data_IF_382575584351
#
_entry.id   IF_382575584351
#
_cell.length_a   1.000
_cell.length_b   1.000
_cell.length_c   1.000
_cell.angle_alpha   90.00
_cell.angle_beta   90.00
_cell.angle_gamma   90.00
#
_symmetry.space_group_name_H-M   'P 1'
#
loop_
_entity.id
_entity.type
_entity.pdbx_description
1 polymer ?
#
# COMPACT_ATOMS: atom_id res chain seq x y z
N UNK A 1 12.12 -30.11 10.50
CA UNK A 1 12.88 -28.48 9.80
C UNK A 1 11.62 -27.49 10.30
N UNK A 2 13.18 -26.38 10.64
CA UNK A 2 12.25 -25.49 11.51
C UNK A 2 11.31 -24.83 10.37
N UNK A 3 9.79 -24.61 10.78
CA UNK A 3 9.10 -23.32 10.86
C UNK A 3 8.60 -23.16 9.42
N UNK A 4 7.43 -23.71 9.17
CA UNK A 4 6.46 -23.35 8.71
C UNK A 4 5.40 -22.36 9.67
N UNK A 5 5.65 -21.25 10.21
CA UNK A 5 4.70 -20.30 10.54
C UNK A 5 3.83 -19.84 9.83
N UNK A 6 2.63 -20.54 9.34
CA UNK A 6 1.96 -19.88 8.67
C UNK A 6 1.57 -18.41 9.26
N UNK A 7 2.07 -17.24 7.94
CA UNK A 7 1.63 -16.15 8.67
C UNK A 7 0.67 -15.36 8.61
N UNK A 8 -0.14 -15.73 9.39
CA UNK A 8 -1.80 -15.06 9.63
C UNK A 8 -1.58 -14.03 8.75
N UNK A 9 -2.59 -14.11 7.48
CA UNK A 9 -3.29 -12.88 6.59
C UNK A 9 -3.49 -11.74 7.67
N UNK A 10 -2.72 -10.58 7.82
CA UNK A 10 -3.37 -9.23 8.60
C UNK A 10 -4.73 -9.29 7.52
N UNK A 11 -5.37 -8.86 8.43
CA UNK A 11 -7.00 -8.84 8.10
C UNK A 11 -6.89 -7.34 7.28
N UNK A 12 -6.89 -7.22 5.95
CA UNK A 12 -7.18 -6.52 4.99
C UNK A 12 -8.80 -6.05 4.72
N UNK A 13 -9.08 -5.45 6.09
CA UNK A 13 -10.51 -5.47 5.84
C UNK A 13 -10.97 -4.32 4.78
N UNK A 14 -10.25 -3.78 3.86
CA UNK A 14 -10.41 -2.89 2.56
C UNK A 14 -9.87 -2.94 1.62
N UNK A 15 -9.97 -3.82 0.99
CA UNK A 15 -9.79 -4.68 -0.29
C UNK A 15 -10.49 -5.67 -0.95
N UNK A 16 -11.20 -6.00 -0.16
CA UNK A 16 -11.86 -6.68 -0.67
C UNK A 16 -12.93 -6.54 -1.92
N UNK A 17 -12.18 -5.62 -2.88
CA UNK A 17 -12.26 -5.77 -4.33
C UNK A 17 -12.36 -7.16 -4.61
N UNK A 18 -13.26 -7.97 -5.27
CA UNK A 18 -13.19 -9.14 -6.05
C UNK A 18 -12.43 -8.74 -7.19
N UNK A 19 -10.99 -8.64 -7.32
CA UNK A 19 -10.36 -8.35 -8.39
C UNK A 19 -9.85 -10.02 -8.81
N UNK A 20 -10.27 -10.37 -10.22
CA UNK A 20 -9.25 -11.48 -10.78
C UNK A 20 -8.48 -12.02 -10.18
N UNK A 21 -7.89 -13.19 -10.62
CA UNK A 21 -6.48 -13.86 -10.64
C UNK A 21 -5.47 -12.90 -11.31
N UNK A 22 -5.68 -12.89 -12.60
CA UNK A 22 -5.32 -11.95 -13.71
C UNK A 22 -4.83 -10.64 -13.19
N UNK A 23 -5.85 -9.83 -12.90
CA UNK A 23 -5.65 -8.49 -12.32
C UNK A 23 -4.84 -8.50 -11.07
N UNK A 24 -4.78 -9.25 -10.38
CA UNK A 24 -4.00 -9.78 -9.27
C UNK A 24 -2.56 -9.98 -9.40
N UNK A 25 -2.07 -10.73 -10.06
CA UNK A 25 -0.74 -10.99 -10.74
C UNK A 25 -0.49 -10.05 -11.83
N UNK A 26 -1.11 -9.35 -12.61
CA UNK A 26 -0.81 -7.59 -13.22
C UNK A 26 -0.09 -6.87 -12.55
N UNK A 27 -0.84 -6.77 -11.31
CA UNK A 27 -0.62 -5.83 -10.28
C UNK A 27 0.44 -6.31 -9.78
N UNK A 28 1.00 -7.49 -9.17
CA UNK A 28 2.29 -7.93 -8.83
C UNK A 28 3.58 -7.76 -9.56
N UNK A 29 3.39 -8.31 -10.56
CA UNK A 29 4.15 -8.02 -11.84
C UNK A 29 4.59 -6.85 -12.35
N UNK A 30 3.83 -6.04 -12.15
CA UNK A 30 3.81 -4.42 -12.40
C UNK A 30 4.65 -3.84 -10.92
N UNK A 31 4.41 -3.65 -9.98
CA UNK A 31 4.87 -3.35 -9.15
C UNK A 31 6.13 -3.88 -8.87
N UNK A 32 6.96 -5.29 -9.22
CA UNK A 32 7.82 -5.97 -9.10
C UNK A 32 8.81 -4.99 -10.27
N UNK A 33 8.17 -4.87 -11.21
CA UNK A 33 9.12 -4.38 -12.56
C UNK A 33 9.61 -2.77 -12.07
N UNK A 34 8.26 -1.93 -11.67
CA UNK A 34 8.54 -0.89 -11.25
C UNK A 34 9.87 -0.63 -10.52
N UNK A 35 9.72 -1.45 -8.96
CA UNK A 35 11.03 -1.71 -7.82
C UNK A 35 12.54 -2.01 -8.75
N UNK A 36 12.27 -3.10 -9.74
CA UNK A 36 13.59 -3.20 -11.14
C UNK A 36 13.80 -2.32 -11.54
N UNK A 37 13.18 -1.10 -11.95
CA UNK A 37 13.36 -0.09 -12.82
C UNK A 37 14.36 1.20 -11.84
N UNK A 38 13.22 1.16 -10.80
CA UNK A 38 14.39 2.44 -10.10
C UNK A 38 15.19 1.51 -9.30
N UNK A 39 15.68 0.38 -9.02
CA UNK A 39 16.90 -0.11 -8.41
C UNK A 39 17.92 0.40 -9.41
N UNK A 40 17.56 -0.20 -10.58
CA UNK A 40 18.53 -0.46 -11.66
C UNK A 40 19.02 0.65 -12.43
N UNK A 41 18.54 1.86 -12.37
CA UNK A 41 18.86 2.99 -12.30
C UNK A 41 19.40 4.19 -11.43
N UNK A 42 19.38 3.72 -10.32
CA UNK A 42 19.68 4.20 -9.35
C UNK A 42 19.05 5.49 -9.07
N UNK A 43 17.85 5.17 -9.28
CA UNK A 43 16.88 6.91 -8.80
C UNK A 43 16.72 6.77 -6.99
N UNK A 44 16.82 8.35 -6.71
CA UNK A 44 16.89 9.09 -5.92
C UNK A 44 14.72 8.66 -5.15
N UNK A 45 14.55 8.12 -5.07
CA UNK A 45 12.95 7.73 -4.74
C UNK A 45 12.23 7.19 -3.75
N UNK A 46 11.13 7.53 -3.20
CA UNK A 46 10.62 6.89 -1.60
C UNK A 46 9.51 6.24 -2.43
N UNK A 47 9.20 4.81 -2.19
CA UNK A 47 7.75 4.05 -2.40
C UNK A 47 7.03 3.65 -1.46
N UNK A 48 6.09 4.34 -0.96
CA UNK A 48 5.47 4.45 0.59
C UNK A 48 4.82 3.18 -0.17
N UNK A 49 4.88 2.07 1.19
CA UNK A 49 3.69 1.06 0.72
C UNK A 49 3.05 1.82 2.19
N UNK A 50 1.51 1.81 1.80
CA UNK A 50 0.71 1.97 2.89
C UNK A 50 0.61 1.31 3.96
N UNK A 51 0.73 1.69 5.27
CA UNK A 51 0.01 0.90 6.56
C UNK A 51 1.28 -0.22 6.66
N UNK A 52 2.28 0.02 5.81
CA UNK A 52 3.77 -1.14 5.79
C UNK A 52 4.54 -0.35 6.14
N UNK A 53 5.39 0.89 5.72
CA UNK A 53 6.74 1.76 5.61
C UNK A 53 6.66 2.15 4.16
N UNK A 54 8.09 2.62 4.00
CA UNK A 54 8.63 3.15 2.76
C UNK A 54 9.91 2.55 2.36
N UNK A 55 10.03 2.34 1.15
CA UNK A 55 11.36 1.83 0.97
C UNK A 55 12.30 2.52 -0.08
N UNK A 56 13.02 3.36 0.65
CA UNK A 56 14.05 4.56 -0.34
C UNK A 56 15.08 3.86 -0.36
N UNK A 57 15.30 4.51 -1.83
CA UNK A 57 16.66 4.18 -2.98
C UNK A 57 17.38 5.85 -2.99
N UNK A 58 18.50 5.60 -3.26
CA UNK A 58 19.04 6.45 -2.92
C UNK A 58 20.30 6.32 -3.60
N UNK A 59 21.04 6.82 -4.72
CA UNK A 59 21.57 6.29 -5.40
C UNK A 59 21.83 4.67 -5.52
N UNK A 60 23.00 4.35 -4.78
CA UNK A 60 23.27 2.72 -4.66
C UNK A 60 22.98 2.50 -3.39
N UNK A 61 21.94 3.33 -2.69
CA UNK A 61 21.58 2.33 -1.48
C UNK A 61 20.14 2.04 -1.20
N UNK A 62 19.77 1.18 -0.38
CA UNK A 62 18.36 0.56 -0.65
C UNK A 62 18.15 0.54 0.85
N UNK A 63 16.77 1.51 1.82
CA UNK A 63 16.39 1.19 3.00
C UNK A 63 15.09 0.76 3.24
N UNK A 64 14.86 -0.30 3.84
CA UNK A 64 13.27 -0.07 4.14
C UNK A 64 13.89 0.65 5.42
N UNK A 65 12.27 1.21 5.52
CA UNK A 65 12.09 1.73 7.08
C UNK A 65 10.67 1.47 7.22
N UNK A 66 9.81 0.76 8.27
CA UNK A 66 8.65 0.25 8.90
C UNK A 66 8.29 1.36 9.73
N UNK A 67 6.73 1.38 9.45
CA UNK A 67 5.54 2.16 10.38
C UNK A 67 5.99 1.89 11.83
N UNK A 68 6.11 1.99 12.50
CA UNK A 68 6.04 1.47 14.34
C UNK A 68 4.35 0.72 14.46
N UNK A 69 3.16 1.14 13.69
CA UNK A 69 1.97 0.68 13.83
C UNK A 69 2.33 -0.89 13.41
N UNK A 70 2.91 -0.75 12.30
CA UNK A 70 3.31 -2.11 11.95
C UNK A 70 3.45 -3.28 12.18
N UNK A 71 4.62 -2.36 12.98
CA UNK A 71 5.81 -3.67 13.27
C UNK A 71 5.08 -3.90 14.36
N UNK A 72 4.08 -3.50 15.34
CA UNK A 72 3.26 -3.45 16.72
C UNK A 72 2.21 -4.95 16.05
N UNK A 73 1.70 -4.58 15.52
CA UNK A 73 0.91 -5.06 14.80
C UNK A 73 1.36 -6.44 14.30
N UNK A 74 2.68 -6.52 13.93
CA UNK A 74 3.21 -8.18 13.67
C UNK A 74 3.52 -8.39 14.33
N UNK A 75 4.38 -8.30 15.62
CA UNK A 75 4.93 -9.08 16.36
C UNK A 75 4.64 -8.77 17.79
N UNK A 76 3.50 -8.31 18.10
CA UNK A 76 2.66 -7.59 19.41
C UNK A 76 3.94 -6.75 20.40
N UNK A 77 3.00 -5.27 21.16
CA UNK A 77 3.75 -4.47 21.73
C UNK A 77 4.98 -4.89 22.44
N UNK A 78 4.71 -5.61 23.47
CA UNK A 78 5.60 -6.40 24.36
C UNK A 78 6.91 -6.82 23.61
N UNK A 79 6.47 -7.82 22.80
CA UNK A 79 7.65 -8.27 21.94
C UNK A 79 8.85 -7.21 20.80
N UNK A 80 8.30 -6.30 20.39
CA UNK A 80 8.52 -4.90 19.88
C UNK A 80 9.18 -4.25 21.20
N UNK A 81 8.77 -3.93 22.02
CA UNK A 81 10.10 -3.08 23.21
C UNK A 81 10.56 -4.06 23.81
N UNK A 82 10.04 -5.10 23.84
CA UNK A 82 11.48 -6.01 24.42
C UNK A 82 12.88 -6.05 23.66
N UNK A 83 12.35 -5.98 22.08
CA UNK A 83 13.33 -6.36 21.05
C UNK A 83 14.94 -5.13 20.59
N UNK A 84 13.74 -3.71 20.84
CA UNK A 84 14.15 -2.37 20.50
C UNK A 84 14.83 -1.81 22.49
N UNK A 85 14.48 -2.28 23.26
CA UNK A 85 15.15 -2.18 24.58
C UNK A 85 16.75 -3.07 24.37
N UNK A 86 16.45 -4.34 23.54
CA UNK A 86 18.08 -4.85 23.62
C UNK A 86 18.64 -4.49 22.34
N UNK A 87 18.17 -3.92 21.51
CA UNK A 87 18.75 -3.23 20.21
C UNK A 87 18.24 -1.95 19.88
N UNK A 88 18.87 -0.97 20.17
CA UNK A 88 18.07 0.48 19.96
C UNK A 88 18.54 1.12 18.65
N UNK A 89 19.25 0.16 18.15
CA UNK A 89 19.24 0.73 16.46
C UNK A 89 18.36 0.54 15.71
N UNK A 90 17.49 -0.74 15.82
CA UNK A 90 16.17 -0.86 15.59
C UNK A 90 15.31 0.08 15.10
N UNK A 91 15.52 1.55 16.13
CA UNK A 91 14.65 2.30 16.38
C UNK A 91 15.02 3.36 14.70
N UNK A 92 16.09 3.36 14.05
CA UNK A 92 16.70 3.41 12.64
C UNK A 92 15.71 3.15 11.90
N UNK A 93 15.40 2.16 12.11
CA UNK A 93 14.26 1.16 10.74
C UNK A 93 13.03 1.70 11.22
N UNK A 94 12.72 2.27 11.83
CA UNK A 94 11.46 2.96 12.04
C UNK A 94 11.24 4.36 11.91
N UNK A 95 9.68 4.47 11.05
CA UNK A 95 9.50 5.48 10.92
C UNK A 95 8.16 6.23 11.47
N UNK A 96 7.82 7.16 11.86
CA UNK A 96 6.82 8.22 12.15
C UNK A 96 5.92 8.16 11.01
N UNK A 97 4.86 8.44 10.82
CA UNK A 97 3.53 8.67 9.57
C UNK A 97 3.48 10.26 9.67
N UNK A 98 4.06 10.73 10.66
CA UNK A 98 3.87 12.10 11.03
C UNK A 98 4.67 13.05 9.69
N UNK A 99 6.32 12.51 9.70
CA UNK A 99 7.38 12.94 9.10
C UNK A 99 6.79 12.87 7.32
N UNK A 100 7.07 14.28 6.55
CA UNK A 100 6.56 14.37 5.15
C UNK A 100 7.64 13.32 4.67
N UNK A 101 7.48 12.59 3.58
CA UNK A 101 7.72 10.97 2.90
C UNK A 101 8.93 11.44 2.25
N UNK A 102 8.17 13.22 1.31
CA UNK A 102 9.10 14.24 0.57
C UNK A 102 10.68 14.14 0.94
N UNK A 103 10.57 14.87 2.28
CA UNK A 103 11.97 15.35 3.14
C UNK A 103 12.89 14.11 3.11
N UNK A 104 12.28 12.49 2.96
CA UNK A 104 13.43 11.53 3.37
C UNK A 104 14.07 11.05 2.26
N UNK A 105 13.90 11.45 1.40
CA UNK A 105 14.67 11.55 -0.11
C UNK A 105 15.22 13.10 -0.71
N UNK A 106 16.46 12.87 -1.57
CA UNK A 106 17.34 14.10 -1.72
C UNK A 106 16.59 14.67 -3.11
N UNK A 107 15.70 13.99 -3.41
CA UNK A 107 15.11 14.32 -4.88
C UNK A 107 13.54 14.70 -4.28
N UNK A 108 13.14 14.18 -3.45
CA UNK A 108 11.46 14.62 -3.17
C UNK A 108 10.90 13.31 -3.86
N UNK A 109 11.22 12.92 -4.61
CA UNK A 109 10.34 12.07 -5.47
C UNK A 109 9.78 11.08 -4.71
N UNK A 110 8.56 10.78 -4.43
CA UNK A 110 7.69 9.87 -3.61
C UNK A 110 6.93 9.30 -4.54
N UNK A 111 6.57 7.84 -4.56
CA UNK A 111 5.44 6.84 -5.47
C UNK A 111 4.52 6.24 -4.05
N UNK A 112 3.32 6.42 -4.52
CA UNK A 112 2.57 5.96 -3.06
C UNK A 112 1.77 4.60 -3.82
N UNK A 113 1.98 3.29 -2.81
CA UNK A 113 1.15 2.17 -2.99
C UNK A 113 0.59 2.12 -1.70
N UNK A 114 -0.57 1.40 -2.11
CA UNK A 114 -1.31 0.96 -3.79
C UNK A 114 -2.03 2.03 -4.30
N UNK A 115 -1.99 2.31 -5.43
CA UNK A 115 -2.14 3.33 -6.21
C UNK A 115 -3.67 3.13 -6.49
N UNK A 116 -4.50 3.16 -5.56
CA UNK A 116 -6.51 3.19 -5.78
C UNK A 116 -6.55 4.20 -6.15
N UNK A 117 -7.22 4.55 -7.77
CA UNK A 117 -8.25 5.40 -8.11
C UNK A 117 -9.31 5.06 -7.83
N UNK A 118 -10.17 5.37 -7.03
CA UNK A 118 -11.62 4.67 -6.98
C UNK A 118 -12.24 5.64 -8.15
N UNK A 119 -12.45 4.35 -8.82
CA UNK A 119 -13.62 4.97 -9.92
C UNK A 119 -15.06 4.94 -9.38
N UNK A 120 -15.43 6.12 -9.20
CA UNK A 120 -16.63 6.51 -9.05
C UNK A 120 -17.79 5.53 -10.14
N UNK A 121 -18.40 5.19 -9.76
CA UNK A 121 -19.69 4.13 -10.77
C UNK A 121 -20.76 5.66 -10.59
N UNK A 122 -20.87 6.38 -12.02
CA UNK A 122 -22.00 6.91 -12.49
C UNK A 122 -23.32 6.49 -11.46
N UNK A 123 -24.10 6.82 -10.64
CA UNK A 123 -25.09 6.40 -10.18
C UNK A 123 -26.31 6.32 -10.91
N UNK A 124 -26.76 5.66 -11.99
CA UNK A 124 -27.73 5.44 -12.96
C UNK A 124 -28.48 6.25 -12.13
N UNK A 125 -29.22 7.65 -12.95
CA UNK A 125 -30.62 7.65 -12.43
C UNK A 125 -31.85 6.92 -12.46
N UNK A 126 -32.50 6.89 -11.71
CA UNK A 126 -33.51 5.89 -11.51
C UNK A 126 -34.59 5.86 -12.98
N UNK A 127 -34.68 5.51 -13.67
CA UNK A 127 -35.13 5.18 -14.77
C UNK A 127 -36.69 5.38 -14.69
N UNK A 128 -37.21 6.69 -15.03
CA UNK A 128 -38.49 6.97 -14.69
C UNK A 128 -39.41 6.26 -15.70
N UNK A 129 -40.10 5.37 -15.75
CA UNK A 129 -41.23 4.47 -16.21
C UNK A 129 -42.07 5.67 -16.44
N UNK A 130 -42.07 6.38 -17.71
CA UNK A 130 -42.90 7.29 -18.42
C UNK A 130 -43.93 6.19 -18.47
N UNK A 131 -45.26 5.87 -17.87
CA UNK A 131 -46.37 4.97 -18.66
C UNK A 131 -47.21 6.16 -19.63
N UNK A 132 -47.26 5.44 -21.14
CA UNK A 132 -47.78 6.05 -22.25
C UNK A 132 -49.18 6.94 -21.81
N UNK A 133 -49.75 8.36 -21.92
CA UNK A 133 -50.22 8.77 -22.04
C UNK A 133 -51.20 8.29 -23.20
N UNK A 134 -52.31 7.72 -22.87
CA UNK A 134 -53.43 7.20 -23.74
C UNK A 134 -54.33 8.58 -24.06
N UNK A 135 -54.53 9.12 -25.20
CA UNK A 135 -54.72 9.66 -25.85
C UNK A 135 -56.87 9.28 -25.37
N UNK A 136 -57.57 10.61 -25.47
CA UNK A 136 -58.99 10.47 -25.84
C UNK A 136 -58.90 9.86 -27.60
N UNK A 137 -59.72 9.02 -28.00
CA UNK A 137 -59.98 8.80 -29.42
C UNK A 137 -60.93 10.11 -29.61
N UNK A 138 -61.36 9.91 -30.87
CA UNK A 138 -62.25 11.08 -31.57
C UNK A 138 -63.59 11.11 -31.81
#
# INVERSE_FOLDING_TARGET
>A
PPGNKELEPLKYSMVATTMSRQKVEDCVQGTMSLFSHCLAKGENVALVLKEVGLLLIEGTKVEMKFYHDFLEKLSGKENLEKVVFKVPELLDMMVSPVVPVSSMTFSGHVILFPEFLMESVPKTPPQILLKPLRRPGP
#
